data_IF_112812243412
#
_entry.id   IF_112812243412
#
_cell.length_a   1.000
_cell.length_b   1.000
_cell.length_c   1.000
_cell.angle_alpha   90.00
_cell.angle_beta   90.00
_cell.angle_gamma   90.00
#
_symmetry.space_group_name_H-M   'P 1'
#
loop_
_entity.id
_entity.type
_entity.pdbx_description
1 polymer ?
#
# COMPACT_ATOMS: atom_id res chain seq x y z
N UNK A 1 -20.72 11.78 -14.91
CA UNK A 1 -19.77 12.00 -13.74
C UNK A 1 -19.42 11.17 -12.36
N UNK A 2 -20.73 10.73 -12.14
CA UNK A 2 -21.59 10.28 -10.49
C UNK A 2 -20.93 8.43 -10.80
N UNK A 3 -21.37 8.34 -12.18
CA UNK A 3 -21.13 6.97 -12.18
C UNK A 3 -19.37 6.39 -12.62
N UNK A 4 -18.59 7.30 -13.16
CA UNK A 4 -16.90 7.21 -13.36
C UNK A 4 -16.37 7.29 -12.01
N UNK A 5 -17.37 7.90 -10.97
CA UNK A 5 -16.58 7.59 -9.68
C UNK A 5 -16.79 7.09 -8.55
N UNK A 6 -17.85 6.06 -8.86
CA UNK A 6 -17.92 4.99 -8.32
C UNK A 6 -17.44 3.96 -8.81
N UNK A 7 -16.68 3.43 -10.27
CA UNK A 7 -16.52 2.49 -11.06
C UNK A 7 -14.87 2.50 -10.17
N UNK A 8 -14.15 3.47 -9.95
CA UNK A 8 -12.95 4.10 -9.78
C UNK A 8 -12.85 3.18 -8.12
N UNK A 9 -13.68 3.59 -7.29
CA UNK A 9 -13.56 3.42 -5.84
C UNK A 9 -13.91 1.80 -5.96
N UNK A 10 -14.77 0.85 -7.24
CA UNK A 10 -14.69 0.07 -6.93
C UNK A 10 -13.63 -0.94 -7.50
N UNK A 11 -13.12 -0.34 -8.48
CA UNK A 11 -11.53 -0.97 -9.12
C UNK A 11 -10.56 -0.83 -8.00
N UNK A 12 -9.94 0.34 -7.41
CA UNK A 12 -9.19 0.53 -6.01
C UNK A 12 -9.64 -0.68 -5.15
N UNK A 13 -10.78 -0.93 -4.60
CA UNK A 13 -11.35 -1.86 -3.08
C UNK A 13 -11.17 -3.14 -3.68
N UNK A 14 -11.55 -3.47 -4.88
CA UNK A 14 -11.45 -5.02 -5.48
C UNK A 14 -9.76 -4.80 -5.50
N UNK A 15 -9.04 -4.13 -6.24
CA UNK A 15 -7.57 -4.46 -6.31
C UNK A 15 -7.00 -4.83 -5.03
N UNK A 16 -7.34 -3.85 -4.12
CA UNK A 16 -6.91 -3.97 -2.81
C UNK A 16 -7.49 -5.09 -1.94
N UNK A 17 -8.29 -5.13 -2.18
CA UNK A 17 -8.72 -6.80 -1.58
C UNK A 17 -7.67 -7.85 -2.35
N UNK A 18 -7.25 -7.93 -3.48
CA UNK A 18 -6.70 -8.95 -4.35
C UNK A 18 -5.27 -8.79 -3.80
N UNK A 19 -4.67 -7.84 -3.41
CA UNK A 19 -3.33 -7.43 -2.92
C UNK A 19 -3.37 -7.77 -1.73
N UNK A 20 -4.17 -7.48 -1.04
CA UNK A 20 -4.20 -7.88 0.59
C UNK A 20 -4.12 -9.48 0.32
N UNK A 21 -5.42 -10.08 0.53
CA UNK A 21 -5.23 -11.64 -0.35
C UNK A 21 -4.29 -11.73 -0.58
N UNK A 22 -3.50 -11.83 -1.52
CA UNK A 22 -1.71 -11.94 -2.34
C UNK A 22 -0.94 -12.25 -0.98
N UNK A 23 -1.15 -10.92 -0.36
CA UNK A 23 -0.27 -10.89 1.00
C UNK A 23 -0.02 -12.06 2.14
N UNK A 24 -1.58 -12.21 2.45
CA UNK A 24 -1.91 -13.15 3.31
C UNK A 24 -1.50 -14.32 2.95
N UNK A 25 -1.23 -15.16 1.56
CA UNK A 25 -1.20 -15.84 0.55
C UNK A 25 0.27 -16.25 1.22
N UNK A 26 1.10 -15.24 0.25
CA UNK A 26 2.78 -14.75 0.68
C UNK A 26 3.01 -15.12 1.81
N UNK A 27 2.48 -14.93 2.89
CA UNK A 27 2.94 -14.99 4.02
C UNK A 27 2.81 -16.38 4.78
N UNK A 28 2.07 -17.25 4.24
CA UNK A 28 2.02 -18.46 4.18
C UNK A 28 2.47 -19.51 3.79
N UNK A 29 3.21 -18.85 2.31
CA UNK A 29 4.30 -19.69 1.99
C UNK A 29 5.46 -19.15 2.29
N UNK A 30 5.81 -17.57 3.35
CA UNK A 30 7.30 -17.65 3.41
C UNK A 30 7.74 -18.22 4.83
N UNK A 31 6.72 -18.09 5.67
CA UNK A 31 6.07 -17.98 7.00
C UNK A 31 7.36 -17.40 8.00
N UNK A 32 8.14 -16.64 7.63
CA UNK A 32 9.06 -15.77 8.30
C UNK A 32 8.59 -15.11 9.61
N UNK A 33 9.56 -15.46 10.58
CA UNK A 33 8.92 -15.06 12.14
C UNK A 33 9.03 -14.16 12.26
N UNK A 34 8.12 -13.09 12.68
CA UNK A 34 8.16 -11.56 13.28
C UNK A 34 9.34 -11.72 14.59
N UNK A 35 9.95 -10.03 14.14
CA UNK A 35 10.57 -9.73 15.01
C UNK A 35 10.35 -9.96 16.71
N UNK A 36 11.34 -10.72 17.92
CA UNK A 36 11.15 -10.69 19.32
C UNK A 36 10.46 -9.26 19.70
N UNK A 37 9.24 -9.47 20.19
CA UNK A 37 8.79 -8.00 20.36
C UNK A 37 8.70 -8.87 21.77
N UNK A 38 8.69 -7.21 22.48
CA UNK A 38 7.82 -7.52 23.91
C UNK A 38 6.90 -8.05 24.70
N UNK A 39 5.41 -7.37 23.51
CA UNK A 39 4.03 -7.87 23.69
C UNK A 39 4.15 -8.52 22.67
N UNK A 40 3.91 -10.02 23.52
CA UNK A 40 2.84 -11.07 22.79
C UNK A 40 2.88 -11.67 21.36
N UNK A 41 4.10 -12.22 21.13
CA UNK A 41 4.68 -13.08 20.15
C UNK A 41 3.40 -13.37 19.27
N UNK A 42 2.73 -12.50 18.16
CA UNK A 42 1.50 -12.70 17.15
C UNK A 42 1.72 -14.23 16.83
N UNK A 43 1.08 -15.32 16.79
CA UNK A 43 1.28 -16.31 15.86
C UNK A 43 0.78 -16.11 14.25
N UNK A 44 1.11 -15.55 14.33
CA UNK A 44 0.82 -15.24 12.80
C UNK A 44 2.07 -14.66 11.88
N UNK A 45 2.57 -15.32 10.64
CA UNK A 45 3.84 -14.83 10.05
C UNK A 45 3.71 -13.09 9.53
N UNK A 46 5.18 -12.65 9.52
CA UNK A 46 5.89 -11.66 9.75
C UNK A 46 6.16 -10.94 8.35
N UNK A 47 6.03 -12.06 7.14
CA UNK A 47 6.38 -11.50 5.79
C UNK A 47 5.80 -11.61 5.08
N UNK A 48 5.12 -11.43 3.82
CA UNK A 48 5.38 -9.64 3.74
C UNK A 48 4.51 -8.91 4.91
N UNK A 49 4.66 -7.40 4.92
CA UNK A 49 3.85 -6.88 6.20
C UNK A 49 2.22 -5.99 4.82
N UNK A 50 0.92 -7.27 5.64
CA UNK A 50 0.35 -6.97 4.61
C UNK A 50 -0.21 -5.75 5.28
N UNK A 51 -0.25 -4.48 6.08
CA UNK A 51 -1.01 -3.60 6.54
C UNK A 51 -0.21 -2.12 5.26
N UNK A 52 1.29 -2.90 5.23
CA UNK A 52 1.96 -2.03 4.51
C UNK A 52 1.81 -2.24 3.09
N UNK A 53 1.27 -3.55 2.37
CA UNK A 53 1.27 -4.29 0.91
C UNK A 53 -0.25 -3.37 0.90
N UNK A 54 -1.34 -3.21 1.77
CA UNK A 54 -2.44 -2.37 1.56
C UNK A 54 -2.25 -1.06 1.50
N UNK A 55 -1.77 -0.26 2.36
CA UNK A 55 -1.36 0.89 2.65
C UNK A 55 -0.73 1.77 1.27
N UNK A 56 0.11 0.83 0.96
CA UNK A 56 1.03 1.52 -0.65
C UNK A 56 0.32 1.06 -1.37
N UNK A 57 -0.41 0.13 -1.52
CA UNK A 57 -1.86 -0.15 -2.86
C UNK A 57 -2.31 1.05 -3.13
N UNK A 58 -2.97 1.68 -1.90
CA UNK A 58 -4.11 3.02 -2.24
C UNK A 58 -3.77 3.53 -2.20
N UNK A 59 -2.04 4.08 -1.42
CA UNK A 59 -1.39 5.55 -2.09
C UNK A 59 -1.06 5.30 -3.68
N UNK A 60 -0.21 4.60 -4.19
CA UNK A 60 0.02 4.04 -5.66
C UNK A 60 -0.90 4.30 -6.38
N UNK A 61 -2.29 3.98 -6.09
CA UNK A 61 -3.16 3.85 -7.19
C UNK A 61 -4.01 5.33 -6.91
N UNK A 62 -4.40 5.94 -5.84
CA UNK A 62 -4.55 7.13 -6.04
C UNK A 62 -3.51 8.35 -6.74
N UNK A 63 -2.24 7.85 -6.31
CA UNK A 63 -1.34 8.67 -6.70
C UNK A 63 -1.55 8.71 -8.28
N UNK A 64 -1.47 7.48 -9.29
CA UNK A 64 -1.72 6.91 -10.12
C UNK A 64 -3.48 7.68 -10.98
N UNK A 65 -4.14 7.64 -10.46
CA UNK A 65 -5.70 8.31 -10.98
C UNK A 65 -5.54 9.58 -10.38
N UNK A 66 -4.73 10.37 -9.54
CA UNK A 66 -4.56 11.41 -9.88
C UNK A 66 -3.32 11.95 -10.87
N UNK A 67 -3.00 11.60 -11.29
CA UNK A 67 -1.71 11.78 -11.99
C UNK A 67 -2.83 11.60 -13.71
N UNK A 68 -3.35 10.90 -14.02
CA UNK A 68 -4.15 10.55 -15.27
C UNK A 68 -5.22 11.66 -15.23
N UNK A 69 -6.09 11.63 -14.22
CA UNK A 69 -6.59 13.22 -14.17
C UNK A 69 -6.15 14.44 -13.97
N UNK A 70 -5.07 14.48 -13.82
CA UNK A 70 -4.37 16.20 -13.82
C UNK A 70 -3.83 15.96 -15.53
N UNK A 71 -3.76 15.37 -15.51
CA UNK A 71 -3.33 15.36 -17.54
C UNK A 71 -4.47 15.67 -18.52
N UNK A 72 -5.42 15.23 -18.07
CA UNK A 72 -6.76 15.44 -19.00
C UNK A 72 -7.52 16.44 -18.35
N UNK A 73 -7.37 17.08 -17.39
CA UNK A 73 -8.07 18.57 -16.86
C UNK A 73 -7.28 19.46 -16.87
N UNK A 74 -5.95 19.42 -17.62
CA UNK A 74 -5.08 20.39 -17.46
C UNK A 74 -4.01 21.10 -16.27
N UNK A 75 -4.35 20.44 -15.18
CA UNK A 75 -3.67 20.83 -13.70
C UNK A 75 -1.97 20.91 -13.66
N UNK A 76 -1.57 21.69 -13.27
CA UNK A 76 -0.84 22.17 -13.22
C UNK A 76 0.26 21.23 -12.61
N UNK A 77 1.30 20.71 -13.09
CA UNK A 77 2.35 19.39 -13.26
C UNK A 77 3.12 19.89 -11.37
N UNK A 78 2.76 20.90 -10.47
CA UNK A 78 3.43 21.28 -9.55
C UNK A 78 2.43 20.73 -8.48
N UNK A 79 0.83 21.05 -8.64
CA UNK A 79 0.11 20.12 -8.09
C UNK A 79 0.57 18.83 -7.88
N UNK A 80 0.21 18.17 -8.92
CA UNK A 80 0.14 16.71 -8.69
C UNK A 80 2.11 15.96 -8.01
N UNK A 81 2.66 17.10 -8.48
CA UNK A 81 3.94 16.85 -7.54
C UNK A 81 3.93 16.52 -6.23
N UNK A 82 3.58 17.86 -5.80
CA UNK A 82 3.20 17.77 -4.82
C UNK A 82 2.48 17.40 -3.69
N UNK A 83 0.89 16.81 -4.27
CA UNK A 83 0.17 16.12 -4.02
C UNK A 83 0.57 13.93 -4.28
N UNK A 84 1.63 14.05 -4.91
CA UNK A 84 1.92 12.27 -4.94
C UNK A 84 3.14 12.13 -3.84
N UNK A 85 4.01 13.95 -3.98
CA UNK A 85 5.18 13.53 -2.63
C UNK A 85 4.56 13.50 -1.28
N UNK A 86 3.79 14.30 -1.46
CA UNK A 86 2.99 14.16 0.29
C UNK A 86 2.15 12.81 0.62
N UNK A 87 1.50 12.12 -0.09
CA UNK A 87 1.00 10.97 -0.34
C UNK A 87 1.91 9.91 -0.18
N UNK A 88 2.68 9.93 -0.76
CA UNK A 88 3.84 8.87 -0.34
C UNK A 88 4.55 9.28 0.78
N UNK A 89 4.85 10.57 1.26
CA UNK A 89 5.65 10.64 2.81
C UNK A 89 4.32 9.86 4.11
N UNK A 90 3.22 10.56 3.45
CA UNK A 90 2.42 10.27 4.25
C UNK A 90 2.52 8.34 4.79
N UNK A 91 2.09 7.56 3.49
CA UNK A 91 2.12 6.09 3.12
C UNK A 91 3.31 5.63 3.73
N UNK A 92 4.27 6.06 3.97
CA UNK A 92 5.79 5.62 4.04
C UNK A 92 6.00 5.73 5.71
N UNK A 93 5.24 6.98 6.13
CA UNK A 93 5.45 7.54 8.23
C UNK A 93 4.67 6.01 8.53
N UNK A 94 3.36 6.12 8.17
CA UNK A 94 2.02 4.53 8.24
C UNK A 94 2.74 3.55 8.03
N UNK A 95 3.55 3.06 7.02
CA UNK A 95 4.13 1.68 6.80
C UNK A 95 5.41 1.58 8.31
N UNK A 96 6.21 2.65 8.33
CA UNK A 96 7.09 2.62 9.25
C UNK A 96 6.71 2.70 10.51
N UNK A 97 5.85 3.43 10.66
CA UNK A 97 5.09 3.15 12.37
C UNK A 97 4.70 1.52 12.97
N UNK A 98 5.04 0.70 11.98
CA UNK A 98 4.51 -0.73 11.98
C UNK A 98 6.16 -0.97 12.91
N UNK A 99 7.33 -1.04 12.43
CA UNK A 99 8.61 -0.86 12.68
C UNK A 99 8.83 0.06 14.09
N UNK A 100 8.34 0.90 13.80
CA UNK A 100 8.17 1.88 15.76
C UNK A 100 7.28 0.84 16.91
N UNK A 101 6.43 0.57 16.31
CA UNK A 101 5.87 -0.44 17.84
C UNK A 101 5.97 -1.74 17.75
N UNK A 102 7.36 -2.40 16.93
CA UNK A 102 7.62 -3.20 16.97
C UNK A 102 7.02 -4.29 16.44
N UNK A 103 5.79 -4.47 16.00
CA UNK A 103 4.94 -5.18 14.99
C UNK A 103 5.45 -5.99 13.72
N UNK A 104 6.69 -5.25 13.27
CA UNK A 104 7.50 -5.88 11.83
C UNK A 104 8.48 -5.16 11.79
N UNK A 105 9.99 -6.32 11.31
CA UNK A 105 11.42 -5.40 10.65
C UNK A 105 10.95 -4.42 9.73
N UNK A 106 11.41 -3.58 9.58
CA UNK A 106 12.12 -3.21 8.02
C UNK A 106 12.03 -3.40 6.77
N UNK A 107 12.93 -4.82 6.73
CA UNK A 107 12.37 -5.91 5.58
C UNK A 107 10.78 -6.60 5.40
N UNK A 108 10.51 -6.50 6.53
CA UNK A 108 8.95 -6.34 6.27
C UNK A 108 7.58 -6.13 5.49
N UNK A 109 8.25 -4.79 6.04
CA UNK A 109 7.49 -3.53 5.23
C UNK A 109 7.70 -3.36 4.24
N UNK A 110 9.11 -3.39 3.84
CA UNK A 110 9.35 -2.62 2.28
C UNK A 110 8.82 -4.20 1.36
N UNK A 111 8.74 -4.92 2.06
CA UNK A 111 8.32 -6.10 0.70
C UNK A 111 7.05 -6.16 0.89
N UNK A 112 6.24 -5.60 1.69
CA UNK A 112 4.89 -5.46 2.03
C UNK A 112 4.41 -4.50 0.45
N UNK A 113 5.83 -2.79 1.05
CA UNK A 113 5.59 -2.23 0.00
C UNK A 113 5.66 -2.21 -1.00
N UNK A 114 6.46 -2.58 -1.48
CA UNK A 114 7.05 -3.15 -3.08
C UNK A 114 5.58 -3.88 -3.16
N UNK A 115 5.42 -5.12 -2.83
CA UNK A 115 4.51 -5.40 -3.09
C UNK A 115 2.89 -4.88 -3.63
N UNK A 116 2.63 -3.69 -2.70
CA UNK A 116 1.37 -3.17 -3.19
C UNK A 116 1.65 -2.03 -3.85
N UNK A 117 2.91 -1.44 -3.96
CA UNK A 117 3.38 -0.60 -5.49
C UNK A 117 3.35 -1.60 -6.13
N UNK A 118 3.65 -2.60 -6.67
CA UNK A 118 3.71 -3.27 -7.66
C UNK A 118 2.24 -4.28 -8.42
N UNK A 119 1.14 -4.29 -7.43
CA UNK A 119 0.03 -4.67 -7.55
C UNK A 119 -1.07 -3.43 -8.01
N UNK A 120 -0.73 -2.11 -7.51
CA UNK A 120 -1.43 -1.15 -8.58
C UNK A 120 -0.73 -0.53 -9.22
N UNK A 121 0.35 -0.41 -9.58
CA UNK A 121 0.87 -0.28 -10.52
C UNK A 121 0.36 -1.14 -12.21
N UNK A 122 0.10 -2.30 -11.72
CA UNK A 122 -0.43 -3.71 -12.49
C UNK A 122 -2.05 -3.25 -13.31
N UNK A 123 -2.53 -3.18 -12.03
CA UNK A 123 -4.13 -2.91 -11.41
C UNK A 123 -4.87 -1.91 -12.20
N UNK A 124 -3.92 -0.75 -11.97
CA UNK A 124 -4.49 0.31 -12.96
C UNK A 124 -3.69 0.86 -13.92
#
# INVERSE_FOLDING_TARGET
LLYYRNELVVLMITGACICVASAKVLKQLIRQKRPPSNRNTSRTFGMPSTHSAGLIYFVTFIVLVAQSASKEHGLSKRHALVSTFALCVVGSAAAISRVLNGHHTLAQVIAGSCLGASFASVWW
#
